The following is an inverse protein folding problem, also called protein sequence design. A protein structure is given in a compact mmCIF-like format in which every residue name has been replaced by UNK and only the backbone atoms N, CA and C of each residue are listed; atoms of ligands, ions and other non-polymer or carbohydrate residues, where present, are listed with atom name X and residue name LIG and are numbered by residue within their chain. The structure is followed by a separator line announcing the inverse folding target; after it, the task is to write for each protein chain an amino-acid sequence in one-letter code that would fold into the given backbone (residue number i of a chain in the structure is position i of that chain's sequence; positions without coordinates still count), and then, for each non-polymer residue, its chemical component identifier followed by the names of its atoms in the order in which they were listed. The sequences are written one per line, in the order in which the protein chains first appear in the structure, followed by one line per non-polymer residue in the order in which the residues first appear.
data_IF_585842527249
#
_entry.id   IF_585842527249
#
_cell.length_a   1.000
_cell.length_b   1.000
_cell.length_c   1.000
_cell.angle_alpha   90.00
_cell.angle_beta   90.00
_cell.angle_gamma   90.00
#
_symmetry.space_group_name_H-M   'P 1'
#
loop_
_entity.id
_entity.type
_entity.pdbx_description
1 polymer ?
#
# COMPACT_ATOMS: atom_id res chain seq x y z
N UNK A 1 -22.34 0.57 -53.37
CA UNK A 1 -22.33 -0.29 -52.04
C UNK A 1 -21.00 0.27 -51.68
N UNK A 2 -21.25 0.58 -50.04
CA UNK A 2 -20.46 1.48 -49.36
C UNK A 2 -19.56 0.55 -48.57
N UNK A 3 -18.33 1.25 -48.80
CA UNK A 3 -17.01 0.92 -48.52
C UNK A 3 -16.82 0.50 -47.00
N UNK A 4 -17.07 -0.85 -46.65
CA UNK A 4 -16.98 -1.14 -45.16
C UNK A 4 -15.81 -0.60 -44.39
N UNK A 5 -14.74 -1.13 -45.23
CA UNK A 5 -13.42 -1.05 -44.79
C UNK A 5 -13.54 0.55 -44.53
N UNK A 6 -13.91 1.67 -45.48
CA UNK A 6 -13.47 3.09 -44.97
C UNK A 6 -14.37 3.89 -43.73
N UNK A 7 -15.47 3.06 -43.34
CA UNK A 7 -15.84 2.76 -42.24
C UNK A 7 -15.34 2.95 -40.99
N UNK A 8 -14.73 1.39 -41.37
CA UNK A 8 -13.75 1.13 -40.07
C UNK A 8 -12.63 1.92 -39.87
N UNK A 9 -11.95 2.03 -40.98
CA UNK A 9 -10.60 3.14 -40.80
C UNK A 9 -11.00 4.77 -40.42
N UNK A 10 -12.37 4.97 -40.63
CA UNK A 10 -12.60 6.46 -40.47
C UNK A 10 -13.13 6.13 -38.66
N UNK A 11 -13.41 5.35 -38.50
CA UNK A 11 -13.85 4.89 -36.85
C UNK A 11 -12.74 4.52 -36.23
N UNK A 12 -11.53 4.23 -36.43
CA UNK A 12 -10.71 3.60 -35.79
C UNK A 12 -9.88 4.93 -35.65
N UNK A 13 -9.51 5.90 -36.47
CA UNK A 13 -9.06 7.32 -36.74
C UNK A 13 -9.70 8.01 -36.01
N UNK A 14 -11.38 8.08 -35.53
CA UNK A 14 -11.75 8.74 -34.62
C UNK A 14 -11.77 8.54 -33.56
N UNK A 15 -11.77 7.42 -32.86
CA UNK A 15 -11.57 6.79 -31.57
C UNK A 15 -9.84 7.08 -31.14
N UNK A 16 -8.63 7.13 -32.18
CA UNK A 16 -7.62 7.41 -32.28
C UNK A 16 -7.29 9.29 -32.02
N UNK A 17 -8.65 9.69 -31.82
CA UNK A 17 -8.19 11.46 -32.03
C UNK A 17 -9.07 12.25 -31.06
N UNK A 18 -10.01 11.06 -30.47
CA UNK A 18 -11.45 11.90 -30.09
C UNK A 18 -11.42 11.81 -28.51
N UNK A 19 -10.76 11.02 -27.66
CA UNK A 19 -11.83 10.98 -26.13
C UNK A 19 -10.48 9.55 -25.17
N UNK A 20 -9.78 9.98 -25.21
CA UNK A 20 -8.61 9.94 -24.14
C UNK A 20 -8.65 10.79 -23.47
N UNK A 21 -8.49 11.75 -22.74
CA UNK A 21 -7.89 12.50 -21.72
C UNK A 21 -6.53 11.13 -21.02
N UNK A 22 -5.22 11.72 -20.93
CA UNK A 22 -4.22 11.09 -21.57
C UNK A 22 -4.19 10.19 -19.91
N UNK A 23 -4.21 9.01 -20.32
CA UNK A 23 -4.78 8.23 -18.90
C UNK A 23 -3.73 8.64 -17.55
N UNK A 24 -4.20 9.26 -16.43
CA UNK A 24 -3.49 9.83 -15.84
C UNK A 24 -3.27 9.15 -15.11
N UNK A 25 -1.66 8.32 -14.69
CA UNK A 25 -1.52 7.44 -13.46
C UNK A 25 -2.45 7.80 -12.40
N UNK A 26 -2.68 8.72 -11.83
CA UNK A 26 -3.53 9.12 -10.88
C UNK A 26 -4.87 8.37 -10.94
N UNK A 27 -5.59 8.17 -12.12
CA UNK A 27 -7.11 7.96 -12.54
C UNK A 27 -7.13 6.72 -12.31
N UNK A 28 -5.96 6.13 -13.93
CA UNK A 28 -5.49 4.19 -13.47
C UNK A 28 -5.52 4.05 -12.38
N UNK A 29 -4.87 4.24 -11.40
CA UNK A 29 -4.61 3.84 -10.31
C UNK A 29 -6.15 4.00 -9.19
N UNK A 30 -6.42 5.04 -9.59
CA UNK A 30 -8.18 5.55 -8.50
C UNK A 30 -8.95 4.16 -9.45
N UNK A 31 -9.09 4.05 -10.78
CA UNK A 31 -10.28 3.06 -11.17
C UNK A 31 -9.83 1.68 -11.04
N UNK A 32 -8.65 1.56 -10.88
CA UNK A 32 -8.40 0.12 -10.15
C UNK A 32 -8.32 -0.38 -9.11
N UNK A 33 -8.08 0.91 -7.79
CA UNK A 33 -8.67 0.46 -6.08
C UNK A 33 -10.03 0.35 -6.43
N UNK A 34 -10.84 1.29 -7.09
CA UNK A 34 -12.05 0.98 -6.83
C UNK A 34 -12.94 -0.14 -7.66
N UNK A 35 -12.37 -0.32 -8.79
CA UNK A 35 -12.99 -1.56 -9.36
C UNK A 35 -12.27 -3.23 -8.41
N UNK A 36 -11.51 -3.26 -8.06
CA UNK A 36 -10.44 -4.04 -6.63
C UNK A 36 -11.44 -3.99 -5.93
N UNK A 37 -12.34 -3.17 -4.73
CA UNK A 37 -12.69 -3.08 -3.38
C UNK A 37 -14.15 -3.18 -4.16
N UNK A 38 -14.63 -2.61 -4.77
CA UNK A 38 -16.17 -2.97 -5.46
C UNK A 38 -16.50 -4.01 -5.58
N UNK A 39 -15.66 -4.99 -6.34
CA UNK A 39 -15.67 -6.24 -6.73
C UNK A 39 -15.42 -7.35 -6.06
N UNK A 40 -14.61 -6.89 -4.49
CA UNK A 40 -14.42 -7.25 -3.41
C UNK A 40 -15.68 -7.64 -2.48
N UNK A 41 -16.55 -6.30 -1.95
CA UNK A 41 -17.45 -5.63 -1.39
C UNK A 41 -18.47 -6.82 -2.21
N UNK A 42 -18.83 -6.71 -3.21
CA UNK A 42 -19.78 -7.44 -4.48
C UNK A 42 -19.89 -9.27 -4.00
N UNK A 43 -18.41 -9.61 -3.97
CA UNK A 43 -18.31 -11.24 -4.09
C UNK A 43 -17.93 -11.26 -2.53
N UNK A 44 -17.97 -10.73 -1.44
CA UNK A 44 -17.57 -11.40 -0.44
C UNK A 44 -19.16 -10.85 0.21
N UNK A 45 -20.34 -10.11 -0.26
CA UNK A 45 -20.93 -9.26 0.21
C UNK A 45 -21.41 -8.92 1.76
N UNK A 46 -19.78 -8.22 2.11
CA UNK A 46 -19.87 -7.07 3.25
C UNK A 46 -19.29 -5.62 2.70
N UNK A 47 -20.28 -4.92 2.83
CA UNK A 47 -19.63 -3.21 2.46
C UNK A 47 -18.77 -2.65 2.85
N UNK A 48 -18.53 -3.00 4.08
CA UNK A 48 -17.37 -2.13 5.00
C UNK A 48 -15.90 -2.31 4.76
N UNK A 49 -15.94 -3.45 3.87
CA UNK A 49 -14.40 -4.20 3.44
C UNK A 49 -13.43 -3.57 2.33
N UNK A 50 -12.35 -3.61 2.73
CA UNK A 50 -11.25 -3.16 1.63
C UNK A 50 -10.05 -3.73 1.79
N UNK A 51 -9.46 -4.19 0.71
CA UNK A 51 -8.93 -4.52 0.18
C UNK A 51 -7.33 -4.28 0.86
N UNK A 52 -6.55 -5.33 1.49
CA UNK A 52 -5.42 -5.05 2.71
C UNK A 52 -4.39 -6.17 2.20
N UNK A 53 -3.29 -5.28 1.15
CA UNK A 53 -2.17 -5.93 0.33
C UNK A 53 -1.14 -6.74 1.22
N UNK A 54 -0.98 -6.22 2.33
CA UNK A 54 0.02 -6.54 2.96
C UNK A 54 -0.53 -8.10 3.87
N UNK A 55 -1.31 -8.18 4.20
CA UNK A 55 -1.75 -9.79 5.08
C UNK A 55 -2.84 -10.10 3.62
N UNK A 56 -2.88 -9.95 2.59
CA UNK A 56 -3.94 -10.10 1.46
C UNK A 56 -4.19 -11.78 2.03
N UNK A 57 -3.17 -12.87 2.13
CA UNK A 57 -3.46 -14.37 2.08
C UNK A 57 -4.41 -14.84 3.67
N UNK A 58 -4.05 -13.60 4.67
CA UNK A 58 -4.85 -13.92 6.20
C UNK A 58 -5.90 -13.09 6.65
N UNK A 59 -6.00 -11.80 5.65
CA UNK A 59 -6.86 -11.40 5.76
C UNK A 59 -8.29 -11.46 4.84
N UNK A 60 -7.85 -11.34 3.39
CA UNK A 60 -8.91 -11.76 2.41
C UNK A 60 -8.67 -13.45 2.32
N UNK A 61 -7.70 -14.03 1.44
CA UNK A 61 -7.57 -15.68 1.14
C UNK A 61 -8.48 -16.28 2.10
N UNK A 62 -7.87 -16.22 4.11
CA UNK A 62 -8.55 -17.38 4.98
C UNK A 62 -9.52 -16.84 5.69
N UNK A 63 -9.31 -15.37 5.72
CA UNK A 63 -10.48 -15.02 6.15
C UNK A 63 -12.07 -14.77 5.83
N UNK A 64 -12.12 -14.51 4.51
CA UNK A 64 -12.86 -13.82 3.85
C UNK A 64 -13.40 -15.22 2.65
N UNK A 65 -12.40 -15.96 2.53
CA UNK A 65 -12.61 -17.14 1.46
C UNK A 65 -12.74 -16.89 -0.03
N UNK A 66 -12.15 -15.64 0.11
CA UNK A 66 -11.96 -15.27 -1.69
C UNK A 66 -10.46 -14.96 -2.27
N UNK A 67 -10.49 -15.51 -2.98
CA UNK A 67 -9.05 -14.87 -4.44
C UNK A 67 -9.45 -14.33 -5.15
N UNK A 68 -8.53 -13.21 -5.86
CA UNK A 68 -8.16 -12.86 -6.68
C UNK A 68 -7.52 -13.39 -7.92
N UNK A 69 -8.30 -13.97 -8.85
CA UNK A 69 -7.50 -15.06 -10.24
C UNK A 69 -7.12 -13.77 -11.20
N UNK A 70 -6.43 -13.89 -11.63
CA UNK A 70 -5.29 -13.61 -12.92
C UNK A 70 -4.78 -11.98 -12.91
N UNK A 71 -4.38 -11.70 -11.83
CA UNK A 71 -3.21 -10.42 -11.39
C UNK A 71 -2.41 -10.72 -12.23
N UNK A 72 -2.58 -9.81 -12.71
CA UNK A 72 -1.41 -9.03 -14.06
C UNK A 72 0.13 -8.38 -13.23
N UNK A 73 0.22 -8.12 -12.24
CA UNK A 73 1.34 -8.07 -11.74
C UNK A 73 2.41 -9.23 -10.81
N UNK A 74 4.08 -8.89 -10.90
CA UNK A 74 3.93 -10.04 -10.14
C UNK A 74 3.98 -10.36 -8.57
N UNK A 75 3.10 -9.05 -8.11
CA UNK A 75 3.62 -9.77 -6.63
C UNK A 75 1.85 -8.60 -6.25
N UNK A 76 1.49 -8.70 -5.49
CA UNK A 76 0.12 -8.30 -4.71
C UNK A 76 0.61 -7.23 -4.22
N UNK A 77 0.32 -5.92 -4.21
CA UNK A 77 0.62 -4.90 -4.13
C UNK A 77 -0.64 -3.81 -4.37
N UNK A 78 -0.80 -2.65 -3.73
CA UNK A 78 -1.73 -1.70 -3.79
C UNK A 78 -1.58 -1.45 -5.25
N UNK A 79 -2.44 -0.70 -6.17
CA UNK A 79 -2.52 -0.02 -7.45
C UNK A 79 -1.90 1.04 -7.54
N UNK A 80 -1.59 1.97 -6.42
CA UNK A 80 -0.66 2.80 -6.41
C UNK A 80 0.57 3.14 -5.96
N UNK A 81 1.24 1.68 -5.64
CA UNK A 81 2.64 1.46 -5.92
C UNK A 81 3.01 0.61 -6.45
N UNK A 82 2.28 0.55 -7.76
CA UNK A 82 2.86 0.26 -9.56
C UNK A 82 3.19 1.36 -10.14
N UNK A 83 4.57 1.38 -10.34
CA UNK A 83 5.38 2.94 -10.79
C UNK A 83 5.00 3.14 -12.31
N UNK A 84 4.53 1.84 -13.18
CA UNK A 84 4.67 1.94 -14.65
C UNK A 84 3.18 2.31 -15.13
N UNK A 85 3.11 2.93 -15.87
CA UNK A 85 1.15 3.40 -16.40
C UNK A 85 1.23 1.69 -17.21
N UNK A 86 2.05 1.47 -18.06
CA UNK A 86 2.03 0.04 -18.72
C UNK A 86 1.02 -0.72 -17.93
N UNK A 87 1.62 -1.38 -16.72
CA UNK A 87 1.58 -2.29 -15.44
C UNK A 87 -0.14 -2.08 -15.73
N UNK A 88 -0.02 -0.83 -15.02
CA UNK A 88 -1.70 -0.43 -14.52
C UNK A 88 -2.64 -0.56 -15.38
N UNK A 89 -2.37 0.02 -17.11
CA UNK A 89 -2.96 -0.69 -18.09
C UNK A 89 -3.46 -1.88 -18.17
N UNK A 90 -2.44 -2.83 -18.21
CA UNK A 90 -2.83 -3.84 -18.15
C UNK A 90 -3.27 -4.98 -17.24
N UNK A 91 -3.31 -4.41 -16.11
CA UNK A 91 -4.34 -4.44 -15.13
C UNK A 91 -5.94 -3.96 -15.09
N UNK A 92 -5.92 -2.94 -15.08
CA UNK A 92 -7.07 -1.89 -15.67
C UNK A 92 -7.98 -2.83 -16.62
N UNK A 93 -7.32 -3.21 -17.82
CA UNK A 93 -7.78 -4.04 -18.39
C UNK A 93 -8.48 -5.50 -18.40
N UNK A 94 -7.47 -6.21 -17.55
CA UNK A 94 -7.83 -7.15 -16.86
C UNK A 94 -8.98 -7.32 -16.25
N UNK A 95 -8.93 -6.33 -15.33
CA UNK A 95 -10.12 -6.00 -14.27
C UNK A 95 -11.21 -5.90 -15.18
N UNK A 96 -11.70 -4.90 -15.99
CA UNK A 96 -12.52 -4.80 -17.25
C UNK A 96 -13.23 -5.81 -17.71
N UNK A 97 -12.07 -6.63 -18.55
CA UNK A 97 -12.49 -7.64 -19.22
C UNK A 97 -12.57 -9.25 -18.65
N UNK A 98 -13.13 -8.86 -16.94
CA UNK A 98 -12.49 -9.96 -16.40
C UNK A 98 -12.23 -10.81 -16.48
N UNK A 99 -10.77 -10.99 -16.76
CA UNK A 99 -9.81 -11.95 -16.63
C UNK A 99 -9.37 -12.01 -15.47
N UNK A 100 -9.08 -10.58 -14.57
CA UNK A 100 -8.36 -10.37 -13.05
C UNK A 100 -10.14 -10.36 -12.53
N UNK A 101 -10.45 -11.17 -11.62
CA UNK A 101 -11.62 -11.11 -10.95
C UNK A 101 -11.72 -11.85 -9.37
N UNK A 102 -12.42 -11.35 -8.61
CA UNK A 102 -12.83 -12.60 -7.56
C UNK A 102 -13.99 -13.47 -7.56
N UNK A 103 -12.68 -14.39 -6.78
CA UNK A 103 -13.25 -15.91 -6.88
C UNK A 103 -13.73 -16.53 -5.48
N UNK A 104 -14.54 -17.33 -5.48
CA UNK A 104 -14.81 -17.63 -4.52
C UNK A 104 -14.45 -19.20 -3.39
N UNK A 105 -13.48 -19.12 -2.84
CA UNK A 105 -13.10 -20.78 -2.53
C UNK A 105 -14.04 -21.37 -2.08
N UNK A 106 -13.68 -22.51 -2.49
CA UNK A 106 -14.52 -23.90 -1.77
C UNK A 106 -14.05 -24.75 -0.80
N UNK A 107 -14.40 -25.15 -0.10
CA UNK A 107 -13.96 -25.57 1.92
C UNK A 107 -12.78 -26.42 1.29
N UNK A 108 -12.53 -27.10 0.43
CA UNK A 108 -11.35 -27.91 -0.20
C UNK A 108 -10.38 -26.98 -0.41
N UNK A 109 -10.15 -25.98 -0.92
CA UNK A 109 -9.45 -25.13 -1.44
C UNK A 109 -9.04 -24.40 -0.62
N UNK A 110 -9.66 -23.73 0.49
CA UNK A 110 -9.46 -22.87 1.96
C UNK A 110 -8.65 -23.83 2.59
N UNK A 111 -9.10 -24.90 2.92
CA UNK A 111 -8.07 -26.16 3.77
C UNK A 111 -7.17 -26.24 3.37
N UNK A 112 -6.78 -26.47 1.73
CA UNK A 112 -4.95 -26.21 1.35
C UNK A 112 -4.98 -24.79 0.88
N UNK A 113 -5.23 -24.14 1.00
CA UNK A 113 -4.84 -22.74 1.32
C UNK A 113 -4.26 -22.41 3.06
N UNK A 114 -5.03 -22.84 3.69
CA UNK A 114 -4.42 -22.88 5.17
C UNK A 114 -3.54 -23.95 5.57
N UNK A 115 -3.11 -24.88 5.09
CA UNK A 115 -2.00 -26.01 5.31
C UNK A 115 -0.83 -24.88 4.41
N UNK A 116 -0.96 -24.31 3.34
CA UNK A 116 0.19 -24.11 2.36
C UNK A 116 0.68 -22.73 3.39
N UNK A 117 0.05 -22.02 3.88
CA UNK A 117 -0.41 -20.86 4.81
C UNK A 117 1.11 -21.35 6.08
N UNK A 118 0.32 -22.48 6.86
CA UNK A 118 0.83 -23.03 8.06
C UNK A 118 2.15 -23.57 7.57
N UNK A 119 2.52 -24.33 6.85
CA UNK A 119 3.57 -24.93 5.64
C UNK A 119 5.00 -23.33 5.57
N UNK A 120 4.45 -22.35 4.88
CA UNK A 120 5.49 -21.15 4.99
C UNK A 120 5.38 -20.95 6.38
N UNK A 121 4.76 -20.74 7.29
CA UNK A 121 4.86 -20.14 8.87
C UNK A 121 5.78 -20.83 9.62
N UNK A 122 5.70 -22.33 9.61
CA UNK A 122 6.52 -23.50 10.09
C UNK A 122 8.11 -23.53 9.53
N UNK A 123 8.04 -22.99 8.36
CA UNK A 123 9.61 -22.72 7.33
C UNK A 123 9.94 -21.27 7.97
N UNK A 124 8.74 -20.42 8.57
CA UNK A 124 9.52 -19.38 9.58
C UNK A 124 9.69 -18.25 8.71
N UNK A 125 9.31 -18.32 7.58
CA UNK A 125 7.89 -17.53 6.67
C UNK A 125 7.53 -15.92 7.82
N UNK A 126 7.59 -14.70 8.08
CA UNK A 126 6.31 -14.18 8.31
C UNK A 126 5.79 -13.73 7.92
N UNK A 127 4.40 -14.29 7.21
CA UNK A 127 3.48 -13.80 6.15
C UNK A 127 2.46 -13.31 7.22
N UNK A 128 2.39 -12.84 8.23
CA UNK A 128 1.79 -11.64 8.99
C UNK A 128 3.39 -10.70 9.58
N UNK A 129 2.81 -9.36 9.32
CA UNK A 129 3.82 -8.62 9.41
C UNK A 129 3.31 -8.00 10.98
N UNK A 130 3.42 -8.49 12.11
CA UNK A 130 3.12 -8.30 13.65
C UNK A 130 3.52 -6.42 13.90
N UNK A 131 2.33 -6.26 14.43
CA UNK A 131 2.27 -4.62 14.10
C UNK A 131 3.11 -4.16 15.62
N UNK A 132 4.23 -3.17 15.20
CA UNK A 132 5.05 -2.73 15.86
C UNK A 132 4.63 -2.39 17.57
N UNK A 133 4.76 -3.05 18.67
CA UNK A 133 4.37 -2.50 19.84
C UNK A 133 4.60 -1.02 20.31
N UNK A 134 3.75 -0.33 20.38
CA UNK A 134 3.64 0.98 20.01
C UNK A 134 4.77 1.40 21.92
N UNK A 135 5.36 2.19 22.07
CA UNK A 135 6.68 2.46 23.08
C UNK A 135 5.44 3.49 24.21
N UNK A 136 4.24 3.55 24.28
CA UNK A 136 3.25 3.82 24.83
C UNK A 136 2.50 3.01 25.83
N UNK A 137 2.32 1.90 25.63
CA UNK A 137 1.89 0.35 26.02
C UNK A 137 2.47 0.37 27.82
N UNK A 138 1.99 0.61 28.22
CA UNK A 138 1.59 1.06 29.78
C UNK A 138 1.97 2.21 30.47
N UNK A 139 2.51 3.63 29.75
CA UNK A 139 2.26 4.88 30.25
C UNK A 139 1.39 5.26 30.54
N UNK A 140 0.93 5.61 31.89
CA UNK A 140 0.11 6.65 32.37
C UNK A 140 -0.36 7.82 31.09
N UNK A 141 -1.54 7.76 30.56
CA UNK A 141 -2.05 9.13 29.66
C UNK A 141 -2.40 10.36 31.15
N UNK A 142 -1.58 11.58 30.77
CA UNK A 142 -2.25 12.56 31.28
C UNK A 142 -3.46 13.25 31.63
N UNK A 143 -3.49 14.15 32.43
CA UNK A 143 -5.07 14.29 32.51
C UNK A 143 -5.37 15.27 31.02
N UNK A 144 -6.90 14.77 30.99
CA UNK A 144 -7.03 15.54 29.84
C UNK A 144 -7.71 16.91 30.39
N UNK A 145 -7.56 17.98 29.83
CA UNK A 145 -7.66 19.66 29.88
C UNK A 145 -9.06 19.84 29.55
N UNK A 146 -9.87 20.13 30.52
CA UNK A 146 -11.28 20.17 30.49
C UNK A 146 -11.05 22.27 29.48
N UNK A 147 -11.59 22.20 28.53
CA UNK A 147 -11.75 23.69 28.10
C UNK A 147 -13.18 24.01 28.66
N UNK A 148 -12.90 24.82 29.48
CA UNK A 148 -14.22 25.68 30.29
C UNK A 148 -14.70 26.54 28.50
N UNK A 149 -15.94 26.26 28.32
CA UNK A 149 -17.04 26.85 27.77
C UNK A 149 -17.29 28.08 28.76
N UNK A 150 -16.56 29.30 28.18
CA UNK A 150 -17.38 30.44 28.80
C UNK A 150 -17.80 31.44 27.65
N UNK A 151 -19.30 31.08 28.87
CA UNK A 151 -20.19 31.62 28.18
C UNK A 151 -19.95 33.64 28.94
N UNK A 152 -19.93 34.54 27.68
CA UNK A 152 -19.72 35.96 27.87
C UNK A 152 -21.43 36.45 27.51
N UNK A 153 -22.14 36.37 28.07
CA UNK A 153 -23.38 37.65 27.36
C UNK A 153 -23.25 38.88 28.28
N UNK A 154 -22.92 40.02 27.76
CA UNK A 154 -23.66 41.51 28.00
C UNK A 154 -23.32 42.31 27.31
N UNK A 155 -24.06 43.11 26.96
CA UNK A 155 -24.32 44.49 25.97
C UNK A 155 -23.39 45.44 27.03
N UNK A 156 -22.76 46.64 26.54
CA UNK A 156 -23.49 48.12 25.75
C UNK A 156 -22.30 49.15 26.18
N UNK A 157 -22.51 49.96 24.62
CA UNK A 157 -22.13 51.08 24.52
C UNK A 157 -20.97 51.92 24.46
N UNK A 158 -20.49 52.64 23.71
CA UNK A 158 -19.81 53.96 22.98
C UNK A 158 -18.41 54.41 23.36
N UNK A 159 -17.85 54.87 22.15
CA UNK A 159 -17.18 55.69 21.27
C UNK A 159 -15.60 56.53 22.07
N UNK A 160 -15.14 56.67 20.34
CA UNK A 160 -14.24 56.88 19.52
C UNK A 160 -12.84 56.85 20.59
N UNK A 161 -11.55 56.77 19.59
CA UNK A 161 -10.92 57.37 19.04
C UNK A 161 -9.78 56.91 17.90
N UNK A 162 -9.80 57.46 16.78
CA UNK A 162 -8.83 57.18 15.93
C UNK A 162 -7.15 57.22 16.63
N UNK A 163 -6.94 56.76 15.57
CA UNK A 163 -4.94 57.39 15.17
C UNK A 163 -4.38 56.11 14.64
N UNK A 164 -3.69 55.70 13.62
CA UNK A 164 -2.99 55.34 12.95
C UNK A 164 -1.55 55.40 13.50
N UNK A 165 -0.96 54.02 13.32
CA UNK A 165 0.69 53.80 13.06
C UNK A 165 0.89 52.56 13.25
N UNK A 166 1.62 51.68 12.37
CA UNK A 166 3.00 50.87 12.62
C UNK A 166 4.29 50.83 12.82
N UNK A 167 5.59 50.27 13.14
CA UNK A 167 5.55 48.80 12.81
C UNK A 167 6.76 48.50 13.54
N UNK A 168 6.86 46.78 13.44
CA UNK A 168 8.09 46.49 13.98
C UNK A 168 8.37 46.33 15.17
N UNK A 169 8.55 45.15 15.70
CA UNK A 169 9.83 44.48 16.09
C UNK A 169 10.18 42.77 16.57
N UNK A 170 11.01 42.32 16.08
CA UNK A 170 11.49 41.28 16.43
C UNK A 170 11.90 40.40 17.76
N UNK A 171 11.72 39.46 17.83
CA UNK A 171 12.75 39.06 19.38
C UNK A 171 12.83 37.65 19.49
N UNK A 172 13.92 37.00 18.61
CA UNK A 172 14.49 35.47 18.94
C UNK A 172 14.76 35.78 20.78
N UNK A 173 14.90 34.77 21.18
CA UNK A 173 15.55 34.22 22.16
C UNK A 173 16.22 32.96 22.56
N UNK A 174 17.68 32.58 22.40
CA UNK A 174 18.21 31.77 22.98
C UNK A 174 18.93 31.70 24.08
N UNK A 175 18.58 31.18 24.48
CA UNK A 175 18.93 30.90 26.38
C UNK A 175 19.64 29.25 26.40
N UNK A 176 20.81 29.63 26.04
CA UNK A 176 22.35 28.55 26.41
C UNK A 176 22.42 28.26 28.14
N UNK A 177 22.21 26.92 28.33
CA UNK A 177 23.10 26.80 29.63
C UNK A 177 24.04 25.42 29.92
N UNK A 178 25.17 25.86 29.77
CA UNK A 178 26.11 25.66 29.73
C UNK A 178 26.15 23.85 30.53
N UNK A 179 26.60 23.12 30.73
CA UNK A 179 28.34 22.75 31.11
C UNK A 179 28.06 21.11 32.31
N UNK A 180 28.98 19.79 31.91
CA UNK A 180 30.32 20.18 31.96
C UNK A 180 30.72 18.50 31.87
N UNK A 181 31.34 18.33 31.00
CA UNK A 181 32.20 17.33 30.89
C UNK A 181 33.21 15.94 32.10
N UNK A 182 32.98 14.97 31.97
CA UNK A 182 34.29 14.45 32.06
C UNK A 182 33.87 13.18 30.87
N UNK A 183 35.06 12.43 30.25
CA UNK A 183 35.89 11.44 29.39
C UNK A 183 35.61 10.20 30.26
N UNK A 184 35.75 9.14 29.27
CA UNK A 184 36.74 7.97 28.49
C UNK A 184 36.47 6.97 27.89
N UNK A 185 37.19 6.83 26.76
CA UNK A 185 37.77 5.43 26.15
C UNK A 185 36.84 4.53 25.85
N UNK A 186 37.07 4.36 24.55
CA UNK A 186 37.45 3.21 23.70
C UNK A 186 37.53 2.53 22.24
N UNK A 187 38.42 2.22 21.64
CA UNK A 187 39.06 1.41 21.11
C UNK A 187 38.53 1.70 19.59
N UNK A 188 39.01 1.91 18.53
CA UNK A 188 39.13 1.72 17.33
C UNK A 188 39.42 0.01 17.17
N UNK A 189 38.74 -1.09 15.93
CA UNK A 189 39.15 -1.93 15.22
C UNK A 189 38.48 -2.60 14.47
N UNK A 190 38.66 -2.36 12.86
CA UNK A 190 38.24 -2.74 11.76
C UNK A 190 37.01 -3.86 11.29
N UNK A 191 36.38 -3.99 10.26
CA UNK A 191 35.69 -4.86 9.24
C UNK A 191 36.64 -5.87 8.42
N UNK A 192 37.22 -6.81 8.72
CA UNK A 192 37.88 -7.30 7.84
C UNK A 192 36.47 -8.47 6.82
N UNK A 193 37.23 -8.68 5.73
CA UNK A 193 36.60 -9.21 4.76
C UNK A 193 36.24 -10.87 5.29
N UNK A 194 34.85 -11.39 5.11
CA UNK A 194 35.08 -12.76 4.64
C UNK A 194 34.21 -12.93 3.57
N UNK A 195 34.92 -13.52 2.25
CA UNK A 195 34.40 -14.35 1.10
C UNK A 195 33.87 -15.44 1.32
N UNK A 196 32.45 -15.58 0.88
CA UNK A 196 31.51 -16.36 1.05
C UNK A 196 32.19 -17.53 0.10
N UNK A 197 32.37 -19.02 -0.10
CA UNK A 197 32.59 -19.99 -0.84
C UNK A 197 31.68 -20.44 -1.41
N UNK A 198 31.30 -21.09 -2.67
CA UNK A 198 30.81 -21.02 -3.88
C UNK A 198 30.88 -22.77 -3.59
N UNK A 199 30.11 -23.45 -2.84
CA UNK A 199 30.24 -25.16 -3.30
C UNK A 199 30.54 -25.66 -4.69
N UNK A 200 30.82 -26.57 -5.53
CA UNK A 200 30.84 -26.88 -6.31
C UNK A 200 29.85 -27.62 -6.85
N UNK A 201 29.37 -27.65 -7.44
CA UNK A 201 27.86 -28.30 -7.83
C UNK A 201 28.25 -29.62 -8.42
N UNK A 202 27.91 -30.73 -8.06
CA UNK A 202 28.10 -32.12 -8.16
C UNK A 202 27.55 -32.67 -9.43
N UNK A 203 28.54 -33.02 -10.51
CA UNK A 203 28.09 -33.68 -11.41
C UNK A 203 27.44 -34.77 -11.49
N UNK A 204 26.43 -34.78 -12.08
CA UNK A 204 25.05 -35.36 -12.49
C UNK A 204 25.88 -36.70 -13.29
N UNK A 205 25.62 -37.47 -13.06
CA UNK A 205 25.79 -39.00 -13.48
C UNK A 205 24.84 -39.45 -14.31
N UNK A 206 25.07 -39.88 -15.49
CA UNK A 206 24.36 -40.54 -16.79
C UNK A 206 23.60 -41.78 -16.30
N UNK A 207 23.15 -42.16 -17.38
CA UNK A 207 22.82 -43.92 -17.13
C UNK A 207 21.14 -44.08 -16.30
N UNK A 208 20.39 -44.22 -17.06
CA UNK A 208 19.69 -45.35 -17.56
C UNK A 208 18.72 -45.83 -18.21
N UNK A 209 19.02 -45.82 -19.60
CA UNK A 209 17.71 -46.84 -20.48
C UNK A 209 17.12 -47.82 -19.52
N UNK A 210 15.45 -47.51 -20.15
CA UNK A 210 14.46 -48.68 -20.26
C UNK A 210 13.88 -48.48 -21.62
N UNK A 211 14.08 -49.23 -22.22
CA UNK A 211 13.27 -49.67 -23.39
C UNK A 211 11.72 -50.00 -22.95
N UNK A 212 10.59 -50.35 -23.23
CA UNK A 212 10.06 -50.83 -23.41
C UNK A 212 8.71 -50.33 -24.64
#
# INVERSE_FOLDING_TARGET
MWDITRLFKQWACTKAKGEYAPDSFAFLCEQCSKLINGSLKTTSRLETIAMNYQNYDCQIVQRLGVKLIGWTYHSMVSPFNIHTVDNLRILWDALVCRACFWMRLSKGEMTHHMAALEEHEAAGEIMRKKRKEQSDKGMPKGPRKKVSSQEDDNDDDEESNELEAGPSKKRKVETHKKGKRKSAVSHKVNPTKAKAQVPPSREFIEDSDLKG
#
